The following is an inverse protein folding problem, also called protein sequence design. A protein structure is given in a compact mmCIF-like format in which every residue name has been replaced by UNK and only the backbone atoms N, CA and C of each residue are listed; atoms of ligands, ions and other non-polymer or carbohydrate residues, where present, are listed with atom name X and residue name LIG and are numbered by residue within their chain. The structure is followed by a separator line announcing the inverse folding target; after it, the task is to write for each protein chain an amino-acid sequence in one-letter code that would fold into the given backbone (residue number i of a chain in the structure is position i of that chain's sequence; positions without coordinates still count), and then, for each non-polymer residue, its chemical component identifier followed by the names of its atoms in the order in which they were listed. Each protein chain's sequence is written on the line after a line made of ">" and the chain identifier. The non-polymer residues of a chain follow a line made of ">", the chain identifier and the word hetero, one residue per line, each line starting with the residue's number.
data_IF_328713531809
#
_entry.id   IF_328713531809
#
_cell.length_a   1.000
_cell.length_b   1.000
_cell.length_c   1.000
_cell.angle_alpha   90.00
_cell.angle_beta   90.00
_cell.angle_gamma   90.00
#
_symmetry.space_group_name_H-M   'P 1'
#
loop_
_entity.id
_entity.type
_entity.pdbx_description
1 polymer ?
#
# COMPACT_ATOMS: atom_id res chain seq x y z
N UNK A 1 -8.34 -48.38 42.09
CA UNK A 1 -8.86 -47.40 41.62
C UNK A 1 -9.86 -47.61 40.54
N UNK A 2 -10.79 -47.56 40.18
CA UNK A 2 -12.06 -47.96 39.32
C UNK A 2 -11.92 -47.63 38.13
N UNK A 3 -12.33 -47.87 37.04
CA UNK A 3 -12.48 -47.51 35.79
C UNK A 3 -12.93 -46.15 35.87
N UNK A 4 -14.21 -46.01 36.27
CA UNK A 4 -14.96 -44.47 36.83
C UNK A 4 -14.38 -43.09 37.32
N UNK A 5 -12.97 -44.08 37.92
CA UNK A 5 -12.31 -42.70 38.52
C UNK A 5 -11.27 -41.72 37.80
N UNK A 6 -10.96 -42.99 36.55
CA UNK A 6 -10.33 -42.50 35.60
C UNK A 6 -10.95 -41.83 34.49
N UNK A 7 -12.03 -41.88 33.97
CA UNK A 7 -12.93 -41.42 33.49
C UNK A 7 -13.31 -39.88 33.48
N UNK A 8 -13.71 -40.21 35.22
CA UNK A 8 -13.80 -38.14 35.74
C UNK A 8 -12.61 -37.89 36.04
N UNK A 9 -11.50 -37.70 35.99
CA UNK A 9 -10.10 -37.43 35.99
C UNK A 9 -9.77 -36.54 34.24
N UNK A 10 -10.38 -37.54 33.80
CA UNK A 10 -10.21 -37.04 32.29
C UNK A 10 -11.13 -35.57 31.77
N UNK A 11 -12.21 -35.79 32.27
CA UNK A 11 -13.02 -34.55 32.44
C UNK A 11 -12.77 -33.71 32.48
N UNK A 12 -12.45 -33.27 34.28
CA UNK A 12 -11.91 -32.48 34.92
C UNK A 12 -10.39 -31.76 34.58
N UNK A 13 -9.97 -32.41 33.60
CA UNK A 13 -8.62 -31.65 32.79
C UNK A 13 -8.48 -30.79 31.28
N UNK A 14 -9.88 -31.09 31.15
CA UNK A 14 -10.59 -29.96 29.88
C UNK A 14 -10.69 -28.69 30.26
N UNK A 15 -9.71 -28.05 29.30
CA UNK A 15 -9.87 -26.38 29.27
C UNK A 15 -10.80 -25.89 29.46
N UNK A 16 -11.27 -24.98 30.09
CA UNK A 16 -12.29 -24.59 29.80
C UNK A 16 -12.63 -23.71 28.47
N UNK A 17 -14.17 -24.09 27.83
CA UNK A 17 -14.16 -23.45 26.70
C UNK A 17 -13.47 -22.48 25.86
N UNK A 18 -12.53 -22.40 25.05
CA UNK A 18 -11.60 -21.40 24.85
C UNK A 18 -12.36 -20.53 23.70
N UNK A 19 -11.33 -19.60 24.29
CA UNK A 19 -12.07 -18.48 23.33
C UNK A 19 -11.99 -18.79 21.53
N UNK A 20 -12.90 -18.43 20.62
CA UNK A 20 -12.43 -19.20 19.55
C UNK A 20 -11.19 -19.13 18.81
N UNK A 21 -11.11 -17.34 18.70
CA UNK A 21 -9.72 -16.79 18.49
C UNK A 21 -8.73 -17.61 19.00
N UNK A 22 -8.60 -18.08 19.88
CA UNK A 22 -7.43 -18.70 20.75
C UNK A 22 -6.56 -19.92 19.44
N UNK A 23 -7.29 -20.62 18.69
CA UNK A 23 -6.71 -21.81 17.81
C UNK A 23 -5.82 -21.01 17.02
N UNK A 24 -5.93 -19.80 16.76
CA UNK A 24 -4.78 -19.13 15.50
C UNK A 24 -3.63 -18.88 16.66
N UNK A 25 -3.62 -18.44 18.23
CA UNK A 25 -2.77 -17.68 18.77
C UNK A 25 -1.89 -19.19 18.98
N UNK A 26 -2.69 -20.25 18.80
CA UNK A 26 -2.19 -21.52 19.72
C UNK A 26 -1.14 -22.47 18.25
N UNK A 27 -1.79 -22.08 16.96
CA UNK A 27 -0.62 -21.93 15.82
C UNK A 27 0.43 -21.59 15.51
N UNK A 28 0.38 -19.80 16.11
CA UNK A 28 1.70 -19.43 16.26
C UNK A 28 2.46 -19.51 17.48
N UNK A 29 1.84 -20.12 18.89
CA UNK A 29 2.60 -20.05 20.02
C UNK A 29 2.81 -21.61 20.45
N UNK A 30 3.00 -22.90 20.04
CA UNK A 30 2.77 -24.06 20.20
C UNK A 30 4.57 -24.74 20.81
N UNK A 31 5.29 -23.42 20.50
CA UNK A 31 6.99 -24.00 20.18
C UNK A 31 7.78 -23.94 19.83
N UNK A 32 8.82 -24.09 19.40
CA UNK A 32 9.86 -24.74 18.29
C UNK A 32 9.43 -25.81 18.07
N UNK A 33 9.54 -25.93 16.60
CA UNK A 33 9.32 -26.95 15.86
C UNK A 33 8.01 -27.56 15.46
N UNK A 34 6.85 -27.07 16.56
CA UNK A 34 5.22 -27.17 16.44
C UNK A 34 4.48 -25.72 16.10
N UNK A 35 5.21 -24.75 15.73
CA UNK A 35 4.46 -23.44 15.63
C UNK A 35 4.70 -22.91 13.89
N UNK A 36 3.84 -22.64 13.46
CA UNK A 36 3.58 -22.46 11.91
C UNK A 36 2.92 -21.38 11.36
N UNK A 37 3.23 -20.90 10.36
CA UNK A 37 2.06 -19.59 9.57
C UNK A 37 0.52 -20.18 9.47
N UNK A 38 -0.29 -19.24 9.23
CA UNK A 38 -1.44 -19.37 9.03
C UNK A 38 -2.11 -19.67 7.89
N UNK A 39 -2.61 -20.73 7.59
CA UNK A 39 -3.15 -20.94 5.79
C UNK A 39 -4.08 -19.53 5.62
N UNK A 40 -4.30 -19.57 3.92
CA UNK A 40 -4.79 -18.60 3.55
C UNK A 40 -6.21 -18.44 4.28
N UNK A 41 -6.62 -20.20 4.63
CA UNK A 41 -8.41 -19.93 5.33
C UNK A 41 -8.20 -19.25 6.90
N UNK A 42 -7.18 -19.94 7.37
CA UNK A 42 -7.48 -19.27 8.71
C UNK A 42 -7.05 -18.01 8.64
N UNK A 43 -6.29 -17.57 8.24
CA UNK A 43 -5.67 -15.82 8.36
C UNK A 43 -7.23 -14.88 7.76
N UNK A 44 -8.08 -15.67 6.75
CA UNK A 44 -9.17 -14.84 6.46
C UNK A 44 -10.22 -14.69 7.45
N UNK A 45 -10.28 -16.05 8.13
CA UNK A 45 -10.99 -16.42 9.45
C UNK A 45 -11.03 -15.40 10.31
N UNK A 46 -9.57 -15.19 11.16
CA UNK A 46 -8.65 -14.84 11.88
C UNK A 46 -8.78 -13.03 12.00
N UNK A 47 -8.54 -12.94 10.81
CA UNK A 47 -9.17 -11.17 10.04
C UNK A 47 -10.18 -11.15 10.36
N UNK A 48 -11.17 -11.42 10.01
CA UNK A 48 -12.60 -11.38 9.91
C UNK A 48 -13.28 -11.53 11.39
N UNK A 49 -12.78 -12.32 12.32
CA UNK A 49 -13.07 -11.80 13.70
C UNK A 49 -12.89 -10.82 14.23
N UNK A 50 -11.25 -9.98 14.13
CA UNK A 50 -10.43 -9.11 14.07
C UNK A 50 -11.56 -7.87 13.78
N UNK A 51 -12.08 -7.85 12.30
CA UNK A 51 -12.52 -6.78 11.64
C UNK A 51 -14.22 -6.69 12.24
N UNK A 52 -14.69 -8.06 13.22
CA UNK A 52 -15.67 -8.04 13.66
C UNK A 52 -16.18 -7.38 15.31
N UNK A 53 -15.19 -7.03 15.80
CA UNK A 53 -14.54 -6.61 17.37
C UNK A 53 -15.15 -8.12 17.97
N UNK A 54 -14.53 -9.16 17.47
CA UNK A 54 -15.28 -10.39 18.43
C UNK A 54 -13.34 -11.01 18.77
N UNK A 55 -12.29 -10.26 18.99
CA UNK A 55 -11.27 -10.17 19.78
C UNK A 55 -10.99 -9.46 21.09
N UNK A 56 -10.22 -10.12 21.80
CA UNK A 56 -10.16 -9.41 23.39
C UNK A 56 -8.14 -8.47 23.16
N UNK A 57 -8.86 -7.58 23.22
CA UNK A 57 -7.05 -6.79 23.53
C UNK A 57 -6.05 -7.52 23.37
N UNK A 58 -5.82 -8.23 24.57
CA UNK A 58 -4.36 -9.08 24.74
C UNK A 58 -4.33 -9.94 23.71
N UNK A 59 -5.46 -10.85 22.97
CA UNK A 59 -5.55 -11.16 21.93
C UNK A 59 -4.93 -10.47 20.64
N UNK A 60 -5.36 -9.35 20.42
CA UNK A 60 -5.06 -8.58 19.21
C UNK A 60 -3.67 -8.36 19.09
N UNK A 61 -3.28 -7.76 20.39
CA UNK A 61 -1.79 -7.48 20.76
C UNK A 61 -0.85 -8.58 20.08
N UNK A 62 -1.08 -9.97 20.84
CA UNK A 62 -0.57 -10.97 20.56
C UNK A 62 -0.57 -11.26 18.72
N UNK A 63 -1.85 -11.84 18.63
CA UNK A 63 -1.84 -11.53 16.96
C UNK A 63 -0.48 -10.75 16.23
N UNK A 64 -1.02 -9.39 16.67
CA UNK A 64 -0.18 -8.32 15.40
C UNK A 64 0.97 -8.51 16.02
N UNK A 65 1.51 -8.54 17.35
CA UNK A 65 2.93 -8.63 17.58
C UNK A 65 4.20 -9.73 16.92
N UNK A 66 3.40 -11.29 16.96
CA UNK A 66 3.82 -12.36 16.10
C UNK A 66 3.96 -12.07 15.12
N UNK A 67 2.96 -11.99 14.07
CA UNK A 67 3.26 -11.57 12.91
C UNK A 67 4.20 -10.38 12.51
N UNK A 68 4.27 -9.37 12.97
CA UNK A 68 5.60 -8.53 13.20
C UNK A 68 6.92 -9.27 13.26
N UNK A 69 7.06 -10.42 14.00
CA UNK A 69 8.58 -10.41 14.86
C UNK A 69 8.79 -11.75 13.48
N UNK A 70 7.31 -12.60 12.73
CA UNK A 70 7.91 -13.43 11.68
C UNK A 70 8.30 -12.97 10.81
N UNK A 71 7.20 -11.95 10.00
CA UNK A 71 6.59 -11.56 9.29
C UNK A 71 5.92 -12.24 8.47
N UNK A 72 4.59 -11.77 7.81
CA UNK A 72 3.63 -12.47 7.22
C UNK A 72 4.03 -13.24 6.00
N UNK A 73 3.48 -14.61 5.34
CA UNK A 73 3.46 -15.08 4.35
C UNK A 73 2.54 -14.40 3.23
N UNK A 74 3.03 -15.11 2.24
CA UNK A 74 2.04 -14.87 1.20
C UNK A 74 0.28 -14.67 1.14
N UNK A 75 0.22 -16.25 1.57
CA UNK A 75 -0.92 -16.92 2.24
C UNK A 75 -1.98 -16.21 3.31
N UNK A 76 -1.07 -16.13 4.11
CA UNK A 76 -1.52 -15.07 5.51
C UNK A 76 -2.12 -14.02 5.08
N UNK A 77 -0.86 -12.89 3.98
CA UNK A 77 -1.23 -11.86 3.65
C UNK A 77 -3.02 -11.84 1.93
N UNK A 78 -2.83 -13.10 2.27
CA UNK A 78 -3.56 -12.87 0.79
C UNK A 78 -5.59 -13.06 1.55
N UNK A 79 -5.46 -13.96 2.33
CA UNK A 79 -6.85 -14.35 3.53
C UNK A 79 -6.86 -12.89 4.37
N UNK A 80 -5.57 -12.46 4.78
CA UNK A 80 -6.55 -10.69 5.54
C UNK A 80 -6.93 -9.96 4.31
N UNK A 81 -5.96 -9.88 3.33
CA UNK A 81 -6.74 -9.10 2.48
C UNK A 81 -8.34 -9.38 1.32
N UNK A 82 -8.51 -10.65 1.98
CA UNK A 82 -9.76 -10.98 1.09
C UNK A 82 -11.09 -10.54 2.36
N UNK A 83 -10.64 -11.14 4.11
CA UNK A 83 -11.10 -10.39 4.75
C UNK A 83 -11.81 -8.77 4.99
N UNK A 84 -10.90 -8.27 4.65
CA UNK A 84 -10.89 -6.96 4.39
C UNK A 84 -11.54 -6.74 3.15
N UNK A 85 -11.86 -7.07 1.86
CA UNK A 85 -12.50 -6.65 0.71
C UNK A 85 -14.02 -6.89 1.13
N UNK A 86 -14.12 -8.38 1.80
CA UNK A 86 -15.36 -8.88 1.85
C UNK A 86 -16.11 -7.74 2.68
N UNK A 87 -15.70 -7.49 4.38
CA UNK A 87 -15.78 -6.60 5.21
C UNK A 87 -16.21 -5.29 4.27
N UNK A 88 -15.61 -4.64 3.89
CA UNK A 88 -15.48 -3.23 2.97
C UNK A 88 -16.26 -3.22 1.69
N UNK A 89 -16.82 -4.91 1.22
CA UNK A 89 -18.07 -4.64 -0.15
C UNK A 89 -17.04 -4.09 -1.16
N UNK A 90 -15.76 -4.64 -1.43
CA UNK A 90 -14.73 -4.30 -2.23
C UNK A 90 -14.24 -5.56 -3.35
N UNK A 91 -15.08 -5.96 -3.58
CA UNK A 91 -15.47 -7.12 -4.27
C UNK A 91 -16.28 -7.10 -5.72
N UNK A 92 -16.20 -7.67 -6.70
CA UNK A 92 -16.30 -7.31 -7.79
C UNK A 92 -17.76 -7.83 -7.93
N UNK A 93 -18.86 -6.73 -8.48
CA UNK A 93 -19.78 -7.26 -8.81
C UNK A 93 -19.71 -8.21 -9.54
N UNK A 94 -20.71 -9.62 -8.90
CA UNK A 94 -20.43 -10.74 -9.89
C UNK A 94 -21.59 -10.63 -10.92
N UNK A 95 -22.78 -9.83 -10.95
CA UNK A 95 -23.56 -9.45 -12.04
C UNK A 95 -23.28 -8.06 -12.52
N UNK A 96 -22.17 -7.41 -12.76
CA UNK A 96 -21.74 -6.08 -13.42
C UNK A 96 -21.30 -6.00 -14.51
N UNK A 97 -21.49 -5.53 -15.63
CA UNK A 97 -21.21 -5.13 -16.80
C UNK A 97 -19.73 -4.48 -16.60
N UNK A 98 -18.56 -5.95 -16.79
CA UNK A 98 -17.36 -5.29 -15.99
C UNK A 98 -16.36 -3.76 -16.49
N UNK A 99 -17.25 -3.71 -17.86
CA UNK A 99 -16.99 -2.61 -18.74
C UNK A 99 -17.55 -1.23 -18.21
N UNK A 100 -18.48 -1.44 -17.62
CA UNK A 100 -19.30 -0.15 -17.11
C UNK A 100 -18.68 0.17 -16.01
N UNK A 101 -17.86 0.02 -15.30
CA UNK A 101 -17.24 0.32 -14.18
C UNK A 101 -15.97 1.49 -14.66
N UNK A 102 -15.89 2.86 -13.95
CA UNK A 102 -15.03 3.56 -13.85
C UNK A 102 -13.85 3.07 -13.24
N UNK A 103 -12.88 2.38 -13.64
CA UNK A 103 -11.62 1.92 -13.19
C UNK A 103 -10.36 2.65 -13.24
N UNK A 104 -9.33 2.91 -12.10
CA UNK A 104 -8.42 3.24 -12.18
C UNK A 104 -7.49 2.86 -13.12
N UNK A 105 -6.81 3.19 -14.08
CA UNK A 105 -5.35 2.68 -14.23
C UNK A 105 -4.07 2.39 -13.26
N UNK A 106 -4.06 3.11 -12.28
CA UNK A 106 -3.11 2.73 -11.12
C UNK A 106 -3.64 2.98 -10.13
N UNK A 107 -3.41 2.11 -8.77
CA UNK A 107 -3.72 2.14 -7.96
C UNK A 107 -2.16 2.55 -6.88
N UNK A 108 -2.50 3.62 -6.35
CA UNK A 108 -0.99 4.20 -5.81
C UNK A 108 -1.52 4.21 -4.03
N UNK A 109 -1.02 2.83 -3.30
CA UNK A 109 -1.10 2.79 -2.11
C UNK A 109 -0.39 4.30 -1.40
N UNK A 110 -0.76 4.78 -0.51
CA UNK A 110 0.10 5.74 0.46
C UNK A 110 0.13 5.44 2.43
N UNK A 111 0.68 4.14 2.81
CA UNK A 111 1.21 3.85 3.82
C UNK A 111 1.90 3.63 4.47
N UNK A 112 3.27 4.44 3.86
CA UNK A 112 4.59 4.68 4.41
C UNK A 112 4.96 5.46 5.89
N UNK A 113 5.44 5.19 6.61
CA UNK A 113 5.24 5.47 8.38
C UNK A 113 6.51 5.88 8.36
N UNK A 114 7.71 6.20 7.51
CA UNK A 114 9.39 6.58 7.38
C UNK A 114 9.79 8.04 8.24
N UNK A 115 9.83 7.65 8.99
CA UNK A 115 10.81 9.42 9.26
C UNK A 115 11.57 10.69 8.73
N UNK A 116 11.64 9.88 7.22
CA UNK A 116 12.59 10.51 6.68
C UNK A 116 12.44 10.54 4.88
N UNK A 117 11.06 10.63 4.68
CA UNK A 117 10.53 10.40 3.70
C UNK A 117 10.23 12.58 2.71
N UNK A 118 10.66 13.61 3.73
CA UNK A 118 10.42 14.71 2.99
C UNK A 118 8.77 15.16 2.26
N UNK A 119 9.41 15.72 1.14
CA UNK A 119 8.37 16.19 0.61
C UNK A 119 7.77 14.95 -0.31
N UNK A 120 6.20 14.55 -0.55
CA UNK A 120 5.35 13.54 -1.29
C UNK A 120 5.59 13.90 -2.80
N UNK A 121 6.64 13.85 -3.56
CA UNK A 121 6.63 13.85 -4.97
C UNK A 121 5.76 12.87 -5.82
N UNK A 122 5.93 12.34 -5.46
CA UNK A 122 4.79 11.28 -6.24
C UNK A 122 3.65 11.01 -6.19
N UNK A 123 3.17 12.29 -5.07
CA UNK A 123 1.84 12.89 -5.23
C UNK A 123 1.59 14.17 -6.96
N UNK A 124 3.18 14.72 -7.39
CA UNK A 124 2.87 15.65 -8.33
C UNK A 124 3.38 14.56 -9.22
N UNK A 125 3.49 13.21 -9.56
CA UNK A 125 3.72 12.12 -10.57
C UNK A 125 2.26 11.98 -10.57
N UNK A 126 1.12 11.44 -9.63
CA UNK A 126 -0.05 11.15 -9.38
C UNK A 126 -0.95 12.15 -10.77
N UNK A 127 -0.68 13.42 -10.65
CA UNK A 127 -1.18 14.67 -10.92
C UNK A 127 -0.77 14.61 -12.30
N UNK A 128 0.16 14.49 -13.07
CA UNK A 128 0.67 14.59 -14.09
C UNK A 128 0.03 13.32 -14.66
N UNK A 129 -0.58 12.45 -14.43
CA UNK A 129 -0.53 11.20 -14.95
C UNK A 129 -2.01 11.23 -15.18
N UNK A 130 -2.96 12.45 -14.15
CA UNK A 130 -4.62 12.64 -14.10
C UNK A 130 -4.21 13.88 -15.37
N UNK A 131 -3.63 14.58 -15.34
CA UNK A 131 -3.83 15.67 -16.32
C UNK A 131 -3.44 14.78 -17.98
N UNK A 132 -2.79 13.68 -18.02
CA UNK A 132 -2.63 13.20 -19.15
C UNK A 132 -3.55 11.96 -19.37
N UNK A 133 -4.83 11.63 -19.36
CA UNK A 133 -5.48 10.91 -19.56
C UNK A 133 -5.29 9.19 -18.67
N UNK A 134 -4.01 9.04 -17.81
CA UNK A 134 -4.59 7.95 -16.56
C UNK A 134 -4.58 8.28 -15.27
N UNK A 135 -5.95 7.65 -15.03
CA UNK A 135 -6.79 7.86 -14.06
C UNK A 135 -5.93 7.23 -12.81
N UNK A 136 -5.70 7.87 -11.91
CA UNK A 136 -5.11 7.39 -10.52
C UNK A 136 -5.75 7.49 -9.83
N UNK A 137 -6.18 5.88 -8.41
CA UNK A 137 -6.64 6.06 -7.30
C UNK A 137 -5.01 6.29 -6.56
N UNK A 138 -4.91 6.98 -5.58
CA UNK A 138 -4.68 7.37 -4.80
C UNK A 138 -5.48 6.91 -3.12
N UNK A 139 -4.69 6.03 -2.22
CA UNK A 139 -5.27 5.55 -0.72
C UNK A 139 -4.44 5.61 -0.24
N UNK A 140 -4.68 6.07 1.52
CA UNK A 140 -3.97 5.94 2.16
C UNK A 140 -3.92 6.41 3.97
N UNK A 141 -3.14 6.66 4.28
CA UNK A 141 -3.23 7.26 6.35
C UNK A 141 -1.64 6.89 6.67
N UNK A 142 -0.99 8.16 6.45
CA UNK A 142 0.52 8.80 7.04
C UNK A 142 0.21 8.58 9.08
N UNK A 143 -0.04 7.72 9.32
CA UNK A 143 0.07 7.63 10.88
C UNK A 143 0.95 8.08 11.91
N UNK A 144 2.24 8.43 11.66
CA UNK A 144 3.50 9.57 11.94
C UNK A 144 4.17 9.63 10.81
N UNK A 145 4.71 11.34 10.75
CA UNK A 145 5.93 11.96 10.08
C UNK A 145 6.34 12.98 11.24
N UNK A 146 7.79 12.98 11.11
CA UNK A 146 8.80 13.22 11.76
C UNK A 146 8.91 15.00 10.90
N UNK A 147 9.70 14.42 10.00
CA UNK A 147 10.30 15.16 9.26
C UNK A 147 9.89 15.39 7.56
N UNK A 148 8.51 15.71 7.47
CA UNK A 148 8.18 15.32 6.30
C UNK A 148 6.54 15.94 6.05
N UNK A 149 6.30 16.16 4.83
CA UNK A 149 4.56 16.65 4.50
C UNK A 149 3.48 15.70 4.21
N UNK A 150 2.85 15.40 4.77
CA UNK A 150 1.67 14.24 4.66
C UNK A 150 1.36 14.02 3.83
N UNK A 151 0.74 13.06 3.02
CA UNK A 151 0.19 13.29 1.73
C UNK A 151 -0.91 13.40 1.58
N UNK A 152 -2.02 13.60 2.07
CA UNK A 152 -3.03 14.01 2.57
C UNK A 152 -3.19 15.46 2.49
N UNK A 153 -1.91 16.19 3.20
CA UNK A 153 -1.51 17.79 3.37
C UNK A 153 -1.13 18.20 1.85
N UNK A 154 -0.59 17.66 1.30
CA UNK A 154 -0.08 17.89 -0.05
C UNK A 154 -0.86 17.89 -1.35
N UNK A 155 -2.14 16.92 -1.14
CA UNK A 155 -3.42 16.92 -1.97
C UNK A 155 -4.07 17.70 -1.87
N UNK A 156 -4.48 18.30 -0.79
CA UNK A 156 -5.15 19.46 0.01
C UNK A 156 -4.27 20.71 -0.35
N UNK A 157 -2.96 20.90 -0.63
CA UNK A 157 -2.42 22.03 -1.16
C UNK A 157 -2.83 22.18 -3.01
N UNK A 158 -2.59 20.89 -3.58
CA UNK A 158 -2.94 21.32 -5.32
C UNK A 158 -4.38 20.80 -5.19
N UNK A 159 -5.42 21.00 -4.29
CA UNK A 159 -6.67 21.31 -4.51
C UNK A 159 -7.21 19.81 -5.08
N UNK A 160 -6.53 18.95 -4.71
CA UNK A 160 -7.03 17.54 -5.53
C UNK A 160 -8.00 16.92 -4.99
N UNK A 161 -9.03 15.96 -5.17
CA UNK A 161 -10.13 15.53 -5.12
C UNK A 161 -9.74 14.48 -3.72
N UNK A 162 -10.35 14.67 -2.37
CA UNK A 162 -10.53 13.72 -1.41
C UNK A 162 -11.91 13.65 -1.40
N UNK A 163 -12.31 12.09 -1.49
CA UNK A 163 -12.97 11.34 -1.41
C UNK A 163 -13.82 10.87 -0.14
N UNK A 164 -14.90 10.79 0.20
CA UNK A 164 -15.72 10.27 1.66
C UNK A 164 -16.00 9.04 1.38
N UNK A 165 -16.13 8.23 0.19
CA UNK A 165 -16.68 7.02 -0.27
C UNK A 165 -15.67 6.38 -0.97
N UNK A 166 -16.20 5.40 -1.34
CA UNK A 166 -15.24 4.61 -2.72
C UNK A 166 -16.34 4.49 -4.21
N UNK A 167 -17.54 5.24 -3.29
CA UNK A 167 -18.31 5.98 -4.87
C UNK A 167 -18.12 7.44 -4.97
N UNK A 168 -17.91 7.59 -4.37
CA UNK A 168 -17.33 9.13 -4.40
C UNK A 168 -15.69 9.52 -5.34
N UNK A 169 -15.21 8.25 -4.57
CA UNK A 169 -13.89 8.48 -5.31
C UNK A 169 -13.56 7.93 -6.75
N UNK A 170 -15.13 7.12 -7.10
CA UNK A 170 -15.21 6.70 -8.98
C UNK A 170 -15.76 8.06 -9.35
N UNK A 171 -16.37 8.56 -8.76
CA UNK A 171 -16.98 9.64 -9.31
C UNK A 171 -15.91 10.67 -9.86
N UNK A 172 -15.20 11.37 -8.76
CA UNK A 172 -13.78 12.00 -9.10
C UNK A 172 -13.12 11.63 -9.79
N UNK A 173 -12.57 9.71 -10.05
CA UNK A 173 -11.32 9.79 -10.97
C UNK A 173 -12.31 9.63 -12.53
N UNK A 174 -13.63 9.73 -12.50
CA UNK A 174 -14.28 9.85 -13.81
C UNK A 174 -14.71 11.14 -14.08
N UNK A 175 -14.31 11.81 -13.63
CA UNK A 175 -14.76 13.56 -13.94
C UNK A 175 -13.35 14.35 -14.19
N UNK A 176 -11.95 13.62 -13.14
CA UNK A 176 -11.07 14.48 -12.83
C UNK A 176 -9.64 13.83 -13.12
N UNK A 177 -9.64 12.54 -13.19
CA UNK A 177 -8.86 11.55 -13.21
C UNK A 177 -8.32 11.34 -12.46
N UNK A 178 -8.58 11.90 -10.92
CA UNK A 178 -7.69 11.57 -10.10
C UNK A 178 -8.70 11.42 -8.25
N UNK A 179 -8.71 10.97 -7.59
CA UNK A 179 -8.91 10.60 -6.47
C UNK A 179 -8.38 10.54 -5.34
N UNK A 180 -8.04 11.20 -4.21
CA UNK A 180 -7.74 10.43 -2.95
C UNK A 180 -8.75 10.23 -2.27
N UNK A 181 -8.52 8.30 -1.59
CA UNK A 181 -9.49 7.92 -0.58
C UNK A 181 -8.92 7.40 0.57
N UNK A 182 -9.23 8.94 1.81
CA UNK A 182 -8.30 8.84 3.31
C UNK A 182 -8.71 6.87 3.78
N UNK A 183 -7.95 6.63 4.23
CA UNK A 183 -8.31 5.34 4.75
C UNK A 183 -9.56 4.93 5.80
N UNK A 184 -9.42 6.08 6.86
CA UNK A 184 -10.79 6.40 7.66
C UNK A 184 -12.20 6.59 7.17
N UNK A 185 -11.98 6.66 5.81
CA UNK A 185 -13.30 6.71 4.58
C UNK A 185 -13.47 5.39 4.17
N UNK A 186 -12.37 4.89 3.90
CA UNK A 186 -12.51 3.25 3.63
C UNK A 186 -12.39 2.16 4.28
N UNK A 187 -12.01 1.62 5.21
CA UNK A 187 -12.20 0.97 6.34
C UNK A 187 -11.78 1.50 8.01
N UNK A 188 -12.57 2.36 8.31
CA UNK A 188 -12.06 3.15 10.17
C UNK A 188 -11.97 1.64 10.88
N UNK A 189 -12.03 0.36 10.76
CA UNK A 189 -11.35 -0.70 11.69
C UNK A 189 -10.16 -0.57 11.53
N UNK A 190 -9.66 -0.67 10.28
CA UNK A 190 -7.91 -0.96 9.90
C UNK A 190 -7.54 0.57 9.88
N UNK A 191 -8.04 1.84 10.15
CA UNK A 191 -7.72 2.76 10.41
C UNK A 191 -7.46 3.23 12.08
N UNK A 192 -8.31 2.16 12.86
CA UNK A 192 -7.63 1.88 14.19
C UNK A 192 -6.62 1.05 15.19
N UNK A 193 -6.41 0.14 13.90
CA UNK A 193 -5.93 -1.11 14.17
C UNK A 193 -3.66 -0.46 13.50
N UNK A 194 -4.02 0.44 12.43
CA UNK A 194 -2.66 1.06 12.03
C UNK A 194 -2.33 2.12 13.30
N UNK A 195 -3.73 2.69 13.86
CA UNK A 195 -3.75 3.48 14.88
C UNK A 195 -2.92 3.14 16.06
N UNK A 196 -2.64 1.56 16.05
CA UNK A 196 -2.28 0.84 17.61
C UNK A 196 -0.62 1.34 17.75
N UNK A 197 -0.22 1.82 16.77
CA UNK A 197 1.41 2.15 16.28
C UNK A 197 2.54 2.93 17.28
N UNK A 198 1.51 4.10 18.32
CA UNK A 198 1.83 4.71 19.43
C UNK A 198 1.86 3.99 20.54
N UNK A 199 1.09 2.72 20.88
CA UNK A 199 0.71 2.02 21.72
C UNK A 199 1.90 0.69 21.65
N UNK A 200 2.10 0.04 20.38
CA UNK A 200 2.83 -1.09 20.00
C UNK A 200 4.39 -0.76 20.07
N UNK A 201 4.64 0.63 19.75
CA UNK A 201 5.67 1.12 19.12
C UNK A 201 6.86 0.29 18.09
N UNK A 202 5.51 -0.15 17.46
CA UNK A 202 6.04 -1.09 16.16
C UNK A 202 5.14 -0.68 14.85
N UNK A 203 5.33 -0.81 14.23
CA UNK A 203 4.03 -1.15 12.52
C UNK A 203 4.13 -2.71 12.96
N UNK A 204 2.13 -2.39 12.25
CA UNK A 204 1.86 -4.16 12.86
C UNK A 204 1.25 -4.34 11.15
N UNK A 205 1.08 -5.22 10.96
CA UNK A 205 0.71 -6.50 9.35
C UNK A 205 -0.39 -5.61 8.39
N UNK A 206 -1.03 -4.88 9.28
CA UNK A 206 -1.70 -3.67 8.56
C UNK A 206 -0.77 -3.27 7.51
N UNK A 207 -0.42 -2.47 7.88
CA UNK A 207 0.84 -1.80 6.96
C UNK A 207 1.10 -1.83 5.71
N UNK A 208 1.38 -3.64 5.47
CA UNK A 208 1.58 -4.47 4.86
C UNK A 208 0.47 -4.67 3.75
N UNK A 209 -0.45 -5.14 4.49
CA UNK A 209 -1.54 -5.69 3.68
C UNK A 209 -2.41 -4.34 3.51
N UNK A 210 -2.10 -3.24 3.78
CA UNK A 210 -3.16 -1.95 3.42
C UNK A 210 -2.88 -1.75 1.73
N UNK A 211 -1.22 -2.25 0.84
CA UNK A 211 -0.65 -1.86 -0.02
C UNK A 211 -1.56 -2.61 -1.23
N UNK A 212 -2.17 -3.47 -0.75
CA UNK A 212 -2.29 -4.56 -1.62
C UNK A 212 -4.14 -4.62 -1.58
N UNK A 213 -4.91 -3.54 -1.04
CA UNK A 213 -6.04 -3.26 -0.94
C UNK A 213 -6.62 -3.10 -2.50
N UNK A 214 -6.31 -2.43 -3.26
CA UNK A 214 -6.94 -2.05 -4.69
C UNK A 214 -8.11 -1.72 -4.56
N UNK A 215 -8.56 -0.95 -3.70
CA UNK A 215 -10.65 -0.87 -3.68
C UNK A 215 -11.06 -0.49 -4.30
N UNK A 216 -10.70 0.38 -5.33
CA UNK A 216 -11.56 0.12 -7.03
C UNK A 216 -11.16 -0.79 -8.11
N UNK A 217 -10.45 -1.76 -7.69
CA UNK A 217 -9.90 -2.67 -8.62
C UNK A 217 -9.21 -1.99 -10.05
N UNK A 218 -8.29 -1.38 -10.02
CA UNK A 218 -7.27 -0.61 -10.80
C UNK A 218 -6.53 -2.00 -11.43
N UNK A 219 -6.23 -1.20 -12.91
CA UNK A 219 -5.40 -2.11 -13.77
C UNK A 219 -4.00 -2.81 -13.55
N UNK A 220 -3.40 -1.27 -12.70
CA UNK A 220 -2.33 -1.74 -12.30
C UNK A 220 -2.10 -1.31 -10.43
N UNK A 221 -1.55 -2.05 -9.75
CA UNK A 221 -1.09 -1.15 -8.46
C UNK A 221 0.20 -0.87 -8.36
N UNK A 222 1.04 0.52 -7.51
CA UNK A 222 2.38 0.51 -7.84
C UNK A 222 2.48 0.84 -6.44
N UNK A 223 3.62 0.04 -5.82
CA UNK A 223 3.65 -0.36 -4.31
C UNK A 223 4.91 0.32 -3.80
N UNK A 224 4.85 0.54 -2.65
CA UNK A 224 6.42 1.23 -2.08
C UNK A 224 6.49 0.28 -1.00
N UNK A 225 7.86 -0.37 -0.89
CA UNK A 225 7.95 -1.29 0.05
C UNK A 225 9.97 -0.80 0.72
N UNK A 226 10.06 -0.29 2.19
CA UNK A 226 11.25 -0.30 2.78
C UNK A 226 12.08 -1.50 2.95
N UNK A 227 11.87 -2.55 3.06
CA UNK A 227 12.75 -3.84 2.97
C UNK A 227 12.65 -4.48 2.03
N UNK A 228 14.03 -4.76 1.58
CA UNK A 228 13.79 -6.18 -0.01
C UNK A 228 13.01 -7.21 -0.15
N UNK A 229 12.90 -7.51 1.35
CA UNK A 229 12.33 -9.30 1.84
C UNK A 229 11.20 -8.85 1.46
N UNK A 230 10.33 -7.76 1.57
CA UNK A 230 9.08 -7.57 1.30
C UNK A 230 8.52 -7.12 -0.35
N UNK A 231 9.83 -7.35 -1.07
CA UNK A 231 8.84 -6.94 -2.60
C UNK A 231 8.71 -8.46 -3.39
N UNK A 232 8.99 -9.26 -2.86
CA UNK A 232 8.61 -10.84 -2.98
C UNK A 232 7.24 -11.45 -2.53
N UNK A 233 7.37 -10.98 -1.27
CA UNK A 233 5.87 -11.22 -0.65
C UNK A 233 4.96 -10.25 -1.16
N UNK A 234 5.29 -8.74 -1.48
CA UNK A 234 3.42 -8.38 -2.04
C UNK A 234 3.22 -8.91 -3.40
N UNK A 235 4.41 -8.83 -4.62
CA UNK A 235 4.17 -9.62 -5.39
C UNK A 235 3.60 -11.19 -5.49
N UNK A 236 3.85 -11.95 -4.92
CA UNK A 236 3.54 -13.37 -4.41
C UNK A 236 1.74 -13.35 -4.25
N UNK A 237 1.81 -12.58 -2.93
CA UNK A 237 0.36 -12.23 -2.65
C UNK A 237 -0.48 -11.60 -3.89
N UNK A 238 -0.28 -10.74 -4.72
CA UNK A 238 -0.90 -10.63 -5.69
C UNK A 238 -1.40 -11.56 -6.72
N UNK A 239 -0.01 -12.46 -7.01
CA UNK A 239 -0.57 -13.63 -7.69
C UNK A 239 -1.59 -14.42 -7.33
N UNK A 240 -1.09 -14.29 -5.74
CA UNK A 240 -2.34 -15.51 -5.55
C UNK A 240 -4.39 -14.50 -5.36
N UNK A 241 -3.66 -13.32 -5.34
CA UNK A 241 -4.82 -12.87 -5.41
C UNK A 241 -5.55 -12.45 -6.66
N UNK A 242 -5.02 -12.72 -7.66
CA UNK A 242 -5.57 -12.82 -9.25
C UNK A 242 -4.94 -11.26 -9.76
N UNK A 243 -4.44 -10.30 -9.11
CA UNK A 243 -4.52 -9.25 -9.37
C UNK A 243 -3.56 -8.72 -10.64
N UNK A 244 -4.12 -8.26 -11.91
CA UNK A 244 -3.90 -8.13 -13.32
C UNK A 244 -1.80 -7.92 -13.45
N UNK A 245 -1.77 -6.70 -12.56
CA UNK A 245 -0.56 -5.94 -12.88
C UNK A 245 -0.22 -5.37 -11.36
N UNK A 246 1.23 -5.65 -10.83
CA UNK A 246 1.69 -4.82 -9.60
C UNK A 246 3.42 -4.76 -9.91
N UNK A 247 3.72 -3.50 -9.70
CA UNK A 247 5.15 -2.67 -9.22
C UNK A 247 5.49 -2.08 -8.02
N UNK A 248 6.28 -3.34 -7.27
CA UNK A 248 7.28 -3.08 -6.23
C UNK A 248 8.64 -2.19 -6.54
N UNK A 249 8.80 -1.32 -5.53
CA UNK A 249 10.35 -0.84 -5.67
C UNK A 249 10.65 -0.54 -4.34
N UNK A 250 11.59 -0.58 -4.10
CA UNK A 250 12.33 -0.15 -2.99
C UNK A 250 12.18 1.37 -3.04
N UNK A 251 10.85 1.97 -3.03
CA UNK A 251 11.12 3.91 -2.89
C UNK A 251 11.33 4.35 -1.55
N UNK A 252 10.98 5.61 -2.02
CA UNK A 252 11.71 6.58 -0.82
C UNK A 252 11.02 6.64 0.54
N UNK A 253 11.28 6.52 1.64
CA UNK A 253 10.89 5.90 2.61
C UNK A 253 10.09 5.13 3.08
N UNK A 254 9.98 4.47 1.96
CA UNK A 254 8.47 3.23 1.53
C UNK A 254 7.69 3.22 0.96
N UNK A 255 7.34 4.66 0.45
CA UNK A 255 6.16 4.72 -1.21
C UNK A 255 6.94 4.41 -2.12
N UNK A 256 5.75 4.28 -3.60
CA UNK A 256 5.94 4.01 -4.44
C UNK A 256 6.75 5.03 -4.94
N UNK A 257 8.06 5.93 -4.91
CA UNK A 257 8.48 6.88 -5.15
C UNK A 257 9.97 7.02 -5.71
N UNK A 258 10.39 6.32 -6.90
CA UNK A 258 11.71 6.34 -7.43
C UNK A 258 12.43 6.95 -6.95
N UNK A 259 13.91 7.11 -6.79
CA UNK A 259 15.15 7.80 -6.01
C UNK A 259 15.76 7.78 -7.56
N UNK A 260 16.01 9.24 -7.67
CA UNK A 260 17.34 9.24 -9.09
C UNK A 260 18.83 9.22 -9.20
N UNK A 261 19.21 8.77 -8.08
CA UNK A 261 20.78 8.83 -7.23
C UNK A 261 20.99 7.08 -7.93
N UNK A 262 20.42 6.38 -8.26
CA UNK A 262 20.79 4.68 -7.95
C UNK A 262 19.74 4.21 -8.92
N UNK A 263 20.20 3.11 -9.40
CA UNK A 263 18.87 2.18 -10.14
C UNK A 263 18.06 1.78 -9.38
N UNK A 264 16.92 1.17 -9.85
CA UNK A 264 15.95 0.60 -8.91
C UNK A 264 15.11 -0.45 -9.93
N UNK A 265 15.35 -1.50 -9.24
CA UNK A 265 14.38 -3.16 -10.24
C UNK A 265 12.98 -2.89 -9.59
N UNK A 266 12.66 -2.00 -10.76
CA UNK A 266 10.66 -2.57 -10.72
C UNK A 266 10.49 -4.36 -10.65
N UNK A 267 9.59 -5.02 -9.72
CA UNK A 267 9.68 -6.21 -9.28
C UNK A 267 8.16 -5.99 -9.78
N UNK A 268 8.29 -7.06 -10.74
CA UNK A 268 6.44 -6.96 -11.65
C UNK A 268 5.93 -7.89 -11.61
N UNK A 269 4.69 -8.06 -11.29
CA UNK A 269 3.67 -8.88 -11.91
C UNK A 269 2.92 -8.60 -12.78
N UNK A 270 2.50 -9.52 -14.10
CA UNK A 270 2.13 -9.06 -14.85
C UNK A 270 1.31 -10.19 -15.69
N UNK A 271 -0.06 -10.44 -15.40
CA UNK A 271 -1.31 -11.47 -15.73
C UNK A 271 -0.40 -12.49 -15.46
N UNK A 272 0.02 -12.83 -13.76
CA UNK A 272 0.62 -13.85 -13.31
C UNK A 272 2.09 -14.55 -13.96
N UNK A 273 2.81 -13.71 -14.66
CA UNK A 273 4.24 -13.63 -14.73
C UNK A 273 4.81 -12.73 -14.07
N UNK A 274 6.23 -13.23 -13.02
CA UNK A 274 6.78 -12.59 -12.24
C UNK A 274 8.05 -12.44 -13.26
N UNK A 275 8.27 -10.63 -13.82
CA UNK A 275 9.10 -9.94 -14.34
C UNK A 275 9.56 -9.21 -13.85
N UNK A 276 11.00 -8.45 -14.31
CA UNK A 276 12.01 -7.71 -13.58
C UNK A 276 12.53 -6.98 -14.32
N UNK A 277 11.82 -5.13 -14.14
CA UNK A 277 12.91 -4.13 -15.06
C UNK A 277 13.38 -3.45 -14.25
N UNK A 278 14.54 -3.55 -14.40
CA UNK A 278 15.44 -2.60 -14.27
C UNK A 278 16.04 -1.10 -14.84
N UNK A 279 15.68 0.11 -13.95
CA UNK A 279 15.46 1.19 -14.48
C UNK A 279 16.62 2.21 -13.92
N UNK A 280 17.53 2.49 -14.81
CA UNK A 280 18.87 2.84 -14.16
C UNK A 280 18.61 4.02 -13.52
N UNK A 281 20.16 5.03 -13.06
CA UNK A 281 19.73 6.19 -12.34
C UNK A 281 19.96 7.56 -13.50
N UNK A 282 18.65 8.32 -12.45
CA UNK A 282 18.92 9.26 -13.40
C UNK A 282 19.98 10.59 -13.46
N UNK A 283 20.15 10.64 -12.29
CA UNK A 283 21.16 11.94 -11.76
C UNK A 283 22.54 11.03 -11.32
N UNK A 284 23.50 11.61 -11.16
CA UNK A 284 25.23 11.57 -10.52
C UNK A 284 24.80 11.24 -9.01
N UNK A 285 25.70 10.76 -7.94
CA UNK A 285 26.20 10.24 -7.06
C UNK A 285 26.18 11.89 -5.96
N UNK A 286 27.01 13.10 -6.89
CA UNK A 286 27.08 14.13 -6.38
C UNK A 286 26.04 15.25 -6.17
N UNK A 287 24.89 15.12 -6.88
CA UNK A 287 23.54 15.93 -7.08
C UNK A 287 23.39 15.58 -6.23
N UNK A 288 23.80 14.36 -5.13
CA UNK A 288 22.82 13.86 -3.94
C UNK A 288 22.85 14.72 -3.03
N UNK A 289 23.84 15.90 -2.65
CA UNK A 289 24.46 16.14 -1.38
C UNK A 289 23.73 17.82 -1.44
N UNK A 290 22.74 17.89 -3.05
CA UNK A 290 22.12 19.05 -2.58
C UNK A 290 20.41 18.89 -2.37
N UNK A 291 20.39 17.68 -2.65
CA UNK A 291 19.27 16.99 -1.97
C UNK A 291 18.44 17.02 -0.70
N UNK A 292 19.35 16.93 -0.25
CA UNK A 292 19.56 16.70 1.24
C UNK A 292 19.25 18.30 2.06
N UNK A 293 19.59 19.21 1.34
CA UNK A 293 19.52 20.66 1.69
C UNK A 293 17.70 21.45 1.33
N UNK A 294 17.20 20.75 0.20
CA UNK A 294 16.02 20.68 -0.46
C UNK A 294 15.11 21.48 0.83
N UNK A 295 14.51 22.58 0.82
CA UNK A 295 13.25 22.54 2.28
C UNK A 295 12.11 22.00 2.23
N UNK A 296 11.91 21.45 2.85
CA UNK A 296 10.56 20.39 3.24
C UNK A 296 9.54 21.24 3.71
N UNK A 297 9.00 22.10 2.65
CA UNK A 297 8.01 23.10 3.07
C UNK A 297 7.12 22.44 1.93
N UNK A 298 5.73 23.16 1.89
CA UNK A 298 4.57 22.81 0.84
C UNK A 298 4.70 24.04 -0.15
N UNK A 299 5.50 25.37 0.33
CA UNK A 299 5.76 26.32 -0.76
C UNK A 299 6.87 26.20 -1.62
N UNK A 300 7.99 25.40 -1.30
CA UNK A 300 8.84 24.68 -2.20
C UNK A 300 8.59 23.45 -3.17
N UNK A 301 7.46 22.21 -2.69
CA UNK A 301 6.53 21.43 -2.91
C UNK A 301 5.74 21.85 -4.58
N UNK A 302 5.46 22.98 -4.34
CA UNK A 302 4.01 24.04 -5.07
C UNK A 302 4.70 24.87 -6.27
N UNK A 303 5.95 25.62 -5.84
CA UNK A 303 7.08 26.02 -6.21
C UNK A 303 7.98 25.25 -7.52
N UNK A 304 7.88 24.06 -7.21
CA UNK A 304 8.44 22.97 -8.27
C UNK A 304 7.66 22.75 -9.66
N UNK A 305 6.62 22.28 -8.91
CA UNK A 305 5.29 22.15 -9.59
C UNK A 305 5.09 23.36 -10.61
N UNK A 306 4.62 24.39 -10.30
CA UNK A 306 4.96 25.58 -10.85
C UNK A 306 5.81 26.15 -12.03
N UNK A 307 7.36 25.70 -11.65
CA UNK A 307 8.27 26.26 -12.24
C UNK A 307 9.45 27.13 -11.99
N UNK A 308 8.46 27.76 -10.10
CA UNK A 308 8.97 28.90 -10.11
C UNK A 308 10.76 28.68 -9.03
N UNK A 309 10.46 27.46 -8.66
CA UNK A 309 11.73 26.83 -8.39
C UNK A 309 12.55 25.60 -8.83
N UNK A 310 13.42 25.88 -9.27
CA UNK A 310 14.39 25.17 -10.01
C UNK A 310 15.32 23.86 -9.06
N UNK A 311 14.53 22.73 -8.97
CA UNK A 311 14.87 21.69 -7.89
C UNK A 311 15.38 19.98 -8.77
N UNK A 312 16.13 20.29 -9.54
CA UNK A 312 16.70 18.96 -10.29
C UNK A 312 16.06 17.49 -9.92
N UNK A 313 17.02 17.48 -8.45
CA UNK A 313 16.04 16.53 -7.77
C UNK A 313 15.18 15.52 -7.35
N UNK A 314 13.98 17.26 -7.02
CA UNK A 314 12.89 16.66 -7.30
C UNK A 314 11.85 16.65 -8.54
N UNK A 315 11.98 17.14 -9.45
CA UNK A 315 11.90 16.98 -10.94
C UNK A 315 11.94 15.77 -11.12
N UNK A 316 13.22 15.03 -10.85
CA UNK A 316 13.88 13.25 -11.40
C UNK A 316 13.12 12.78 -10.45
N UNK A 317 12.81 12.62 -9.29
CA UNK A 317 11.59 11.63 -8.74
C UNK A 317 10.26 11.99 -8.93
N UNK A 318 9.93 13.35 -9.43
CA UNK A 318 8.18 13.33 -9.88
C UNK A 318 8.35 12.72 -10.72
N UNK A 319 9.28 12.81 -12.66
CA UNK A 319 9.47 12.09 -13.76
C UNK A 319 9.73 10.87 -13.57
N UNK A 320 10.66 10.66 -12.96
CA UNK A 320 11.12 8.93 -12.46
C UNK A 320 9.84 7.99 -11.97
N UNK A 321 8.99 8.48 -11.20
CA UNK A 321 8.37 8.02 -10.15
C UNK A 321 6.87 8.34 -11.33
N UNK A 322 6.37 9.01 -12.01
CA UNK A 322 5.24 8.97 -13.48
C UNK A 322 6.01 7.87 -14.55
N UNK A 323 7.40 7.72 -14.85
CA UNK A 323 7.69 6.88 -15.73
C UNK A 323 7.11 5.51 -15.71
N UNK A 324 7.76 4.89 -14.31
CA UNK A 324 7.24 3.65 -13.84
C UNK A 324 5.86 3.49 -14.00
N UNK A 325 5.05 4.27 -13.47
CA UNK A 325 3.16 4.40 -13.44
C UNK A 325 2.82 4.43 -14.74
N UNK A 326 3.67 4.75 -15.88
CA UNK A 326 3.08 5.17 -16.94
C UNK A 326 3.57 3.44 -18.09
N UNK A 327 4.65 2.75 -17.63
CA UNK A 327 4.86 1.39 -18.05
C UNK A 327 4.38 0.83 -17.00
N UNK A 328 4.14 0.63 -15.82
CA UNK A 328 2.49 -0.31 -15.11
C UNK A 328 1.25 -0.05 -15.49
N UNK A 329 0.88 1.09 -15.86
CA UNK A 329 -0.78 1.14 -16.92
C UNK A 329 -0.48 0.64 -18.08
N UNK A 330 0.44 0.35 -18.93
CA UNK A 330 0.54 -0.16 -20.43
C UNK A 330 0.52 0.77 -21.05
N UNK A 331 1.10 2.00 -20.80
CA UNK A 331 0.71 3.23 -22.11
C UNK A 331 2.20 3.24 -22.86
N UNK A 332 3.56 2.34 -22.43
CA UNK A 332 4.57 2.47 -22.97
C UNK A 332 4.72 1.15 -23.13
N UNK A 333 5.33 0.56 -23.38
CA UNK A 333 5.85 -1.12 -24.10
C UNK A 333 7.19 -0.63 -23.24
N UNK A 334 8.13 0.05 -23.04
CA UNK A 334 9.74 0.53 -22.94
C UNK A 334 9.75 1.13 -21.85
N UNK A 335 11.08 1.21 -21.34
CA UNK A 335 11.16 2.39 -20.37
C UNK A 335 11.60 3.62 -20.91
N UNK A 336 12.36 3.70 -21.96
CA UNK A 336 12.59 4.76 -22.89
C UNK A 336 11.20 5.43 -23.39
N UNK A 337 10.67 5.04 -24.08
CA UNK A 337 9.25 5.40 -24.17
C UNK A 337 8.47 5.93 -23.34
N UNK A 338 8.40 5.48 -22.20
CA UNK A 338 7.86 5.50 -20.86
C UNK A 338 8.35 7.28 -20.36
N UNK A 339 9.91 7.20 -20.35
CA UNK A 339 10.41 8.37 -20.06
C UNK A 339 10.21 9.93 -20.83
N UNK A 340 10.39 9.05 -21.82
CA UNK A 340 10.15 10.56 -22.67
C UNK A 340 8.52 10.71 -23.28
N UNK A 341 7.30 10.23 -23.15
CA UNK A 341 6.00 10.17 -23.07
C UNK A 341 5.80 11.57 -21.12
N UNK A 342 6.71 10.63 -20.48
CA UNK A 342 6.33 11.79 -19.19
C UNK A 342 7.58 12.87 -19.17
N UNK A 343 8.45 13.16 -20.51
CA UNK A 343 9.52 14.63 -20.36
C UNK A 343 8.06 15.49 -21.31
N UNK A 344 7.57 15.16 -22.31
CA UNK A 344 6.33 15.78 -23.22
C UNK A 344 5.28 16.18 -22.08
N UNK A 345 4.88 15.38 -21.12
CA UNK A 345 3.93 15.51 -20.24
C UNK A 345 4.53 17.00 -19.33
N UNK A 346 5.46 16.81 -18.40
CA UNK A 346 6.06 17.91 -17.47
C UNK A 346 6.09 19.05 -18.37
N UNK A 347 6.96 19.10 -19.53
CA UNK A 347 6.64 20.09 -20.19
C UNK A 347 5.36 20.73 -20.39
N UNK A 348 4.54 20.57 -20.96
CA UNK A 348 3.32 20.84 -21.05
C UNK A 348 2.06 21.22 -19.82
N UNK A 349 2.92 20.64 -18.81
CA UNK A 349 1.76 20.15 -17.69
C UNK A 349 1.08 21.21 -17.34
N UNK A 350 -0.11 21.47 -16.92
CA UNK A 350 -0.92 22.62 -16.46
C UNK A 350 -0.35 22.83 -14.38
N UNK A 351 0.17 23.91 -15.03
CA UNK A 351 1.01 24.28 -13.77
C UNK A 351 0.81 25.20 -12.89
N UNK A 352 -0.82 25.53 -13.51
CA UNK A 352 -1.51 26.65 -12.32
C UNK A 352 -2.08 25.92 -11.35
N UNK A 353 -2.03 24.63 -10.65
CA UNK A 353 -2.45 23.90 -9.72
C UNK A 353 -2.14 24.52 -8.48
N UNK A 354 -3.13 24.88 -7.68
CA UNK A 354 -3.15 25.53 -6.13
C UNK A 354 -3.59 26.33 -5.76
#
# INVERSE_FOLDING_TARGET
>A
MTDEHLEQLEDENALPESHPFSGFLRTFYRGPGRSRSLTREEAFKAFTMILQDEVEPIQLGAFLLMLRYRAETPEELAGMIEAVRKAARLEPDEDGDDDALIRPAIDWPSYAAGRTRGLPWFVLSALLLSQNGVPVLMHGYNSHLVNGVGTEAAIKALKLPIAMSAEEARSDIGSKGFAYLPLRHMHPKLQELIGLRPLLGLRSPVNTLLRLLNPLQARAAFLGVFHPAFLDVHRETGRLLELPRIGVIKGGGGEAERTPFKHVDLRMLDNGELNDVRWPAMLSKTEKDGDDQSPVTLKHFLGVWRGDVEDAPAEAKIKGSAAMAVFLAGKADYMDEAESLVQGWWDNRDSDVG
#
